data_IF_505976627439
#
_entry.id   IF_505976627439
#
_cell.length_a   1.000
_cell.length_b   1.000
_cell.length_c   1.000
_cell.angle_alpha   90.00
_cell.angle_beta   90.00
_cell.angle_gamma   90.00
#
_symmetry.space_group_name_H-M   'P 1'
#
loop_
_entity.id
_entity.type
_entity.pdbx_description
1 polymer ?
#
# COMPACT_ATOMS: atom_id res chain seq x y z
N UNK A 1 11.69 5.95 24.47
CA UNK A 1 13.18 5.95 23.78
C UNK A 1 12.57 6.85 22.43
N UNK A 2 13.45 7.62 21.71
CA UNK A 2 13.13 7.93 20.05
C UNK A 2 12.97 6.45 19.42
N UNK A 3 11.86 6.90 18.39
CA UNK A 3 12.11 5.64 17.30
C UNK A 3 13.31 5.98 16.68
N UNK A 4 13.90 4.81 16.62
CA UNK A 4 15.00 4.83 15.45
C UNK A 4 14.79 5.22 14.08
N UNK A 5 15.96 6.41 13.37
CA UNK A 5 15.28 6.28 12.13
C UNK A 5 15.28 5.13 10.73
N UNK A 6 16.14 4.52 11.27
CA UNK A 6 16.23 3.37 10.22
C UNK A 6 17.02 1.82 11.08
N UNK A 7 16.03 0.81 10.72
CA UNK A 7 15.89 -0.58 11.43
C UNK A 7 16.55 -1.60 10.57
N UNK A 8 17.38 -2.25 10.75
CA UNK A 8 17.42 -3.47 9.80
C UNK A 8 17.65 -4.80 10.72
N UNK A 9 16.73 -5.48 9.95
CA UNK A 9 16.87 -6.56 10.87
C UNK A 9 16.66 -7.91 10.32
N UNK A 10 17.20 -9.18 10.32
CA UNK A 10 16.40 -10.67 9.71
C UNK A 10 15.28 -10.76 10.65
N UNK A 11 14.85 -11.11 9.42
CA UNK A 11 13.45 -12.07 9.68
C UNK A 11 13.46 -13.29 8.60
N UNK A 12 12.03 -13.87 9.28
CA UNK A 12 11.63 -15.12 7.85
C UNK A 12 10.44 -14.18 7.49
N UNK A 13 10.68 -14.07 5.76
CA UNK A 13 9.77 -13.84 5.07
C UNK A 13 8.87 -14.52 4.95
N UNK A 14 7.72 -14.97 4.04
CA UNK A 14 6.82 -15.24 4.58
C UNK A 14 6.58 -16.68 4.16
N UNK A 15 6.22 -17.72 5.00
CA UNK A 15 6.65 -19.15 5.20
C UNK A 15 7.84 -19.72 6.57
N UNK A 16 8.81 -19.85 5.90
CA UNK A 16 9.98 -20.69 6.68
C UNK A 16 11.38 -19.83 6.32
N UNK A 17 10.85 -18.86 4.91
CA UNK A 17 12.30 -18.41 4.09
C UNK A 17 12.92 -17.22 4.85
N UNK A 18 14.16 -17.75 5.71
CA UNK A 18 14.94 -16.39 6.13
C UNK A 18 15.34 -15.39 4.72
N UNK A 19 15.83 -13.88 5.29
CA UNK A 19 15.71 -12.81 4.92
C UNK A 19 16.41 -11.56 5.58
N UNK A 20 16.38 -9.98 4.91
CA UNK A 20 16.58 -9.20 5.98
C UNK A 20 15.31 -8.14 5.69
N UNK A 21 14.76 -7.47 6.62
CA UNK A 21 13.97 -6.06 6.41
C UNK A 21 14.46 -5.20 6.90
N UNK A 22 14.33 -4.28 5.89
CA UNK A 22 14.89 -2.71 6.54
C UNK A 22 13.48 -1.69 7.19
N UNK A 23 13.45 -0.80 8.21
CA UNK A 23 12.20 -0.24 8.40
C UNK A 23 13.02 0.93 8.14
N UNK A 24 11.65 2.35 8.29
CA UNK A 24 12.30 3.86 8.14
C UNK A 24 11.21 4.10 8.83
N UNK A 25 11.49 4.59 10.48
CA UNK A 25 10.77 5.39 11.46
C UNK A 25 9.96 4.14 12.63
N UNK A 26 10.00 3.44 12.45
CA UNK A 26 9.32 2.38 12.59
C UNK A 26 8.02 1.79 11.69
N UNK A 27 8.51 1.89 10.13
CA UNK A 27 7.38 1.29 9.03
C UNK A 27 8.68 0.88 8.33
N UNK A 28 7.98 -0.45 7.75
CA UNK A 28 8.71 -1.44 6.70
C UNK A 28 8.80 -0.54 5.34
N UNK A 29 9.47 -0.88 4.99
CA UNK A 29 10.45 0.11 3.17
C UNK A 29 11.10 -1.15 2.52
N UNK A 30 11.81 -2.08 3.07
CA UNK A 30 11.70 -3.39 2.43
C UNK A 30 12.06 -4.41 2.29
N UNK A 31 12.35 -5.49 1.88
CA UNK A 31 12.97 -6.91 2.39
C UNK A 31 13.47 -7.32 1.30
N UNK A 32 14.46 -8.29 1.07
CA UNK A 32 15.33 -8.93 0.68
C UNK A 32 15.58 -10.34 0.90
N UNK A 33 14.92 -11.59 0.27
CA UNK A 33 15.41 -12.89 0.06
C UNK A 33 16.36 -13.94 0.09
N UNK A 34 17.38 -13.30 -0.43
CA UNK A 34 18.63 -13.76 -1.49
C UNK A 34 19.64 -14.01 -0.19
N UNK A 35 19.63 -13.99 1.01
CA UNK A 35 20.44 -13.95 2.24
C UNK A 35 20.63 -15.70 2.77
N UNK A 36 21.54 -15.94 3.05
CA UNK A 36 21.50 -17.31 4.34
C UNK A 36 21.55 -17.04 5.61
N UNK A 37 21.34 -18.27 6.09
CA UNK A 37 21.47 -18.18 7.45
C UNK A 37 22.22 -17.93 8.49
N UNK A 38 24.01 -17.90 6.99
CA UNK A 38 25.04 -17.73 8.35
C UNK A 38 25.26 -15.83 8.16
N UNK A 39 24.99 -15.72 9.86
CA UNK A 39 24.72 -14.58 10.01
C UNK A 39 26.26 -13.67 9.90
N UNK A 40 27.10 -14.12 9.63
CA UNK A 40 28.53 -13.09 9.78
C UNK A 40 28.83 -13.02 8.17
N UNK A 41 28.29 -13.27 7.48
CA UNK A 41 28.68 -13.08 6.58
C UNK A 41 28.27 -12.15 5.53
N UNK A 42 26.52 -12.42 5.70
CA UNK A 42 25.23 -11.44 5.21
C UNK A 42 24.71 -10.08 5.67
N UNK A 43 25.59 -9.83 7.01
CA UNK A 43 25.50 -8.66 7.18
C UNK A 43 26.10 -7.50 6.64
N UNK A 44 26.92 -7.52 6.58
CA UNK A 44 27.57 -6.74 5.44
C UNK A 44 26.74 -6.63 4.18
N UNK A 45 26.64 -7.03 3.31
CA UNK A 45 25.73 -7.55 2.18
C UNK A 45 23.98 -6.90 2.65
N UNK A 46 23.59 -7.21 3.68
CA UNK A 46 22.34 -6.49 3.83
C UNK A 46 22.45 -5.11 4.23
N UNK A 47 23.64 -4.33 5.25
CA UNK A 47 23.76 -2.88 5.16
C UNK A 47 23.94 -2.40 4.23
N UNK A 48 25.04 -3.12 2.87
CA UNK A 48 24.71 -2.17 1.70
C UNK A 48 23.89 -2.62 0.64
N UNK A 49 22.61 -3.37 0.63
CA UNK A 49 21.37 -3.63 0.00
C UNK A 49 20.24 -2.33 0.82
N UNK A 50 20.59 -1.98 2.13
CA UNK A 50 19.61 -1.05 2.92
C UNK A 50 20.18 0.29 2.86
N UNK A 51 21.64 0.44 2.08
CA UNK A 51 21.90 1.83 1.83
C UNK A 51 21.77 2.11 0.31
N UNK A 52 21.74 1.16 -0.46
CA UNK A 52 21.36 1.40 -2.16
C UNK A 52 19.60 1.76 -1.30
N UNK A 53 19.15 1.30 -1.07
CA UNK A 53 17.44 1.79 -0.99
C UNK A 53 17.58 2.98 -0.21
N UNK A 54 18.44 3.51 1.31
CA UNK A 54 18.06 4.56 1.90
C UNK A 54 19.09 5.41 1.03
N UNK A 55 19.40 5.34 -0.55
CA UNK A 55 20.63 6.39 -1.40
C UNK A 55 22.02 6.96 -0.53
N UNK A 56 21.70 6.21 1.05
CA UNK A 56 22.88 7.29 1.80
C UNK A 56 23.43 5.92 2.75
N UNK A 57 24.98 6.41 3.18
CA UNK A 57 25.78 5.51 3.97
C UNK A 57 24.70 5.79 5.05
N UNK A 58 25.39 4.39 5.93
CA UNK A 58 24.66 4.97 7.23
C UNK A 58 25.85 4.05 8.50
N UNK A 59 25.98 4.95 9.56
CA UNK A 59 26.55 3.82 10.43
C UNK A 59 25.78 3.39 11.37
N UNK A 60 25.92 2.30 11.30
CA UNK A 60 24.74 0.73 12.03
C UNK A 60 25.42 0.30 13.26
N UNK A 61 24.33 0.65 14.37
CA UNK A 61 24.71 0.40 15.71
C UNK A 61 23.96 -1.38 15.95
N UNK A 62 24.46 -2.61 15.78
CA UNK A 62 24.27 -3.17 16.15
C UNK A 62 23.52 -3.24 17.64
N UNK A 63 22.71 -4.09 18.13
CA UNK A 63 22.05 -4.31 19.42
C UNK A 63 21.03 -5.35 19.25
N UNK A 64 21.24 -6.17 21.06
CA UNK A 64 19.90 -7.50 21.27
C UNK A 64 19.57 -7.30 22.20
N UNK A 65 18.84 -5.57 23.07
CA UNK A 65 18.60 -5.85 24.15
C UNK A 65 16.80 -5.66 23.54
N UNK A 66 16.83 -7.26 24.81
CA UNK A 66 15.23 -7.32 24.90
C UNK A 66 14.75 -8.46 23.24
N UNK A 67 15.22 -8.72 22.56
CA UNK A 67 14.88 -9.55 21.56
C UNK A 67 15.71 -9.51 20.50
N UNK A 68 15.15 -10.05 18.89
CA UNK A 68 16.20 -10.57 18.31
C UNK A 68 17.37 -9.45 17.17
N UNK A 69 18.26 -9.72 16.87
CA UNK A 69 19.36 -9.31 15.95
C UNK A 69 18.52 -7.72 15.33
N UNK A 70 19.23 -6.72 15.65
CA UNK A 70 18.64 -5.64 14.39
C UNK A 70 19.87 -4.38 14.41
N UNK A 71 20.14 -3.68 13.62
CA UNK A 71 21.01 -2.70 13.53
C UNK A 71 20.40 -1.33 12.86
N UNK A 72 20.85 -0.71 14.10
CA UNK A 72 19.70 0.75 14.05
C UNK A 72 20.78 1.59 13.45
N UNK A 73 20.68 2.49 12.51
CA UNK A 73 21.32 3.78 12.18
C UNK A 73 21.53 4.96 13.25
N UNK A 74 22.74 5.14 13.90
CA UNK A 74 23.02 6.13 14.34
C UNK A 74 22.99 7.43 13.76
N UNK A 75 22.31 8.59 14.38
CA UNK A 75 21.95 9.74 13.64
C UNK A 75 23.31 10.55 13.52
N UNK A 76 23.51 11.08 12.46
CA UNK A 76 24.77 12.01 12.10
C UNK A 76 24.45 13.46 12.74
N UNK A 77 25.54 13.90 13.41
CA UNK A 77 25.43 15.25 13.78
C UNK A 77 24.44 16.54 12.93
N UNK A 78 24.34 16.43 11.68
CA UNK A 78 23.41 17.42 10.78
C UNK A 78 21.97 16.91 11.66
N UNK A 79 21.50 16.16 12.33
CA UNK A 79 19.78 15.56 12.01
C UNK A 79 19.31 16.53 13.53
N UNK A 80 20.09 16.92 14.12
CA UNK A 80 19.54 17.11 15.29
C UNK A 80 19.12 18.71 15.42
N UNK A 81 19.19 19.42 14.73
CA UNK A 81 18.70 20.73 14.64
C UNK A 81 17.25 20.58 14.28
N UNK A 82 16.44 19.98 13.51
CA UNK A 82 15.09 19.89 12.96
C UNK A 82 13.99 18.81 13.98
N UNK A 83 14.24 18.87 14.73
CA UNK A 83 13.52 17.85 15.32
C UNK A 83 12.20 18.14 16.43
N UNK A 84 12.22 19.43 16.56
CA UNK A 84 10.88 20.24 17.56
C UNK A 84 9.62 20.35 16.31
N UNK A 85 10.05 21.22 15.38
CA UNK A 85 9.05 21.49 14.53
C UNK A 85 8.23 20.73 13.94
N UNK A 86 9.08 19.15 12.95
CA UNK A 86 8.64 18.62 12.07
C UNK A 86 7.85 17.46 12.77
N UNK A 87 7.77 17.08 14.26
CA UNK A 87 6.76 15.76 14.27
C UNK A 87 5.19 16.19 14.11
N UNK A 88 4.80 17.40 14.30
CA UNK A 88 3.58 17.50 13.81
C UNK A 88 2.88 17.82 12.39
N UNK A 89 4.00 17.85 11.73
CA UNK A 89 3.68 17.85 9.83
C UNK A 89 3.75 16.49 9.51
N UNK A 90 4.27 15.38 9.66
CA UNK A 90 4.29 14.16 9.19
C UNK A 90 3.30 13.05 9.16
N UNK A 91 1.55 13.42 9.58
CA UNK A 91 0.71 12.76 9.31
C UNK A 91 0.17 13.13 7.93
N UNK A 92 0.63 13.56 7.03
CA UNK A 92 0.34 13.69 5.67
C UNK A 92 0.82 12.30 4.98
N UNK A 93 -0.45 11.63 4.25
CA UNK A 93 -0.26 10.24 3.49
C UNK A 93 0.80 10.89 2.42
N UNK A 94 1.87 10.21 2.26
CA UNK A 94 2.98 10.50 0.59
C UNK A 94 1.37 10.61 -0.59
N UNK A 95 1.68 11.87 -1.40
CA UNK A 95 0.61 12.43 -1.86
C UNK A 95 1.04 12.38 -3.37
N UNK A 96 2.95 12.77 -2.70
CA UNK A 96 3.85 13.25 -4.24
C UNK A 96 3.19 12.14 -5.57
N UNK A 97 3.34 10.71 -5.63
CA UNK A 97 2.29 9.81 -6.65
C UNK A 97 1.00 10.72 -7.38
N UNK A 98 0.56 11.55 -6.61
CA UNK A 98 -0.71 12.09 -7.23
C UNK A 98 -1.12 13.49 -7.73
N UNK A 99 0.41 13.99 -7.57
CA UNK A 99 0.45 15.19 -7.42
C UNK A 99 0.02 16.42 -8.51
N UNK A 100 -0.19 15.57 -9.62
CA UNK A 100 -0.44 16.03 -10.60
C UNK A 100 -1.48 14.81 -12.10
N UNK A 101 -2.41 14.69 -10.88
CA UNK A 101 -3.53 13.67 -12.02
C UNK A 101 -4.15 14.62 -12.87
N UNK A 102 -4.37 13.90 -14.08
CA UNK A 102 -5.22 14.78 -15.37
C UNK A 102 -6.57 14.64 -14.85
N UNK A 103 -7.24 15.59 -15.14
CA UNK A 103 -8.70 15.69 -15.07
C UNK A 103 -9.57 14.71 -15.97
N UNK A 104 -10.43 14.11 -15.11
CA UNK A 104 -11.17 12.76 -15.90
C UNK A 104 -10.15 11.63 -15.90
N UNK A 105 -9.02 11.27 -14.45
CA UNK A 105 -8.25 10.20 -14.68
C UNK A 105 -9.04 9.20 -13.99
N UNK A 106 -9.00 8.17 -14.05
CA UNK A 106 -9.73 6.72 -13.10
C UNK A 106 -8.24 6.04 -12.15
N UNK A 107 -8.61 6.44 -10.97
CA UNK A 107 -8.02 6.14 -9.95
C UNK A 107 -7.97 5.06 -9.51
N UNK A 108 -6.99 3.70 -9.44
CA UNK A 108 -7.45 2.21 -9.27
C UNK A 108 -6.38 1.90 -7.86
N UNK A 109 -7.70 1.35 -6.49
CA UNK A 109 -6.90 1.43 -5.37
C UNK A 109 -6.69 -0.58 -5.56
N UNK A 110 -5.36 -0.59 -5.65
CA UNK A 110 -4.96 -2.18 -5.71
C UNK A 110 -4.71 -2.85 -4.66
N UNK A 111 -4.93 -3.69 -3.62
CA UNK A 111 -4.67 -4.24 -2.27
C UNK A 111 -5.64 -5.18 -1.67
N UNK A 112 -4.99 -6.00 -0.49
CA UNK A 112 -5.63 -6.63 0.22
C UNK A 112 -6.78 -5.90 0.84
N UNK A 113 -7.44 -6.88 1.99
CA UNK A 113 -8.61 -6.45 3.07
C UNK A 113 -7.24 -5.57 4.15
N UNK A 114 -7.56 -4.42 4.60
CA UNK A 114 -6.93 -4.42 5.90
C UNK A 114 -5.67 -3.32 5.35
N UNK A 115 -5.37 -2.95 3.84
CA UNK A 115 -4.07 -2.53 3.44
C UNK A 115 -4.15 -0.92 3.44
N UNK A 116 -5.32 -0.74 3.92
CA UNK A 116 -5.38 1.26 4.06
C UNK A 116 -6.34 1.61 3.26
N UNK A 117 -6.30 1.25 1.90
CA UNK A 117 -6.78 2.04 0.84
C UNK A 117 -7.89 2.88 1.09
N UNK A 118 -9.39 2.29 1.95
CA UNK A 118 -10.47 3.68 2.18
C UNK A 118 -10.31 4.19 3.58
N UNK A 119 -9.03 4.26 4.03
CA UNK A 119 -8.53 5.18 5.07
C UNK A 119 -7.56 5.99 4.32
N UNK A 120 -7.25 5.34 3.13
CA UNK A 120 -6.34 6.73 1.92
C UNK A 120 -7.17 7.63 1.53
N UNK A 121 -8.08 6.92 1.29
CA UNK A 121 -8.80 7.91 0.57
C UNK A 121 -9.70 8.79 1.48
N UNK A 122 -9.37 9.64 1.86
CA UNK A 122 -9.78 10.45 3.21
C UNK A 122 -9.83 12.00 2.49
N UNK A 123 -10.51 13.00 2.73
CA UNK A 123 -10.79 14.44 2.60
C UNK A 123 -9.01 14.76 1.87
N UNK A 124 -8.19 14.59 2.80
CA UNK A 124 -6.75 15.14 2.35
C UNK A 124 -6.47 14.97 1.24
N UNK A 125 -6.29 13.63 0.95
CA UNK A 125 -5.90 13.05 -0.27
C UNK A 125 -6.98 13.48 -1.75
N UNK A 126 -8.17 13.02 -1.48
CA UNK A 126 -9.40 13.63 -2.30
C UNK A 126 -9.19 15.16 -2.67
N UNK A 127 -8.60 16.12 -1.48
CA UNK A 127 -8.58 17.17 -2.50
C UNK A 127 -7.31 17.56 -2.99
N UNK A 128 -6.39 16.98 -2.56
CA UNK A 128 -5.05 16.92 -3.11
C UNK A 128 -4.59 16.36 -3.99
N UNK A 129 -5.21 15.14 -5.00
CA UNK A 129 -5.48 14.54 -6.24
C UNK A 129 -6.40 14.75 -6.91
N UNK A 130 -7.13 15.94 -6.62
CA UNK A 130 -8.24 16.59 -7.03
C UNK A 130 -9.54 15.55 -7.40
N UNK A 131 -9.81 14.34 -6.29
CA UNK A 131 -10.52 13.63 -7.05
C UNK A 131 -12.15 14.26 -6.27
N UNK A 132 -13.32 13.88 -7.88
CA UNK A 132 -13.94 14.53 -7.14
C UNK A 132 -15.66 13.24 -7.05
N UNK A 133 -14.86 11.99 -7.23
CA UNK A 133 -15.90 11.19 -7.03
C UNK A 133 -15.14 9.57 -6.45
N UNK A 134 -15.56 9.38 -5.04
CA UNK A 134 -15.07 8.04 -4.70
C UNK A 134 -16.00 6.92 -4.52
N UNK A 135 -15.75 5.71 -5.46
CA UNK A 135 -16.72 4.86 -5.66
C UNK A 135 -16.48 3.27 -4.87
N UNK A 136 -16.73 3.20 -3.54
CA UNK A 136 -16.58 2.25 -3.05
C UNK A 136 -17.61 1.03 -3.02
N UNK A 137 -16.76 -0.14 -3.01
CA UNK A 137 -18.24 -1.40 -3.02
C UNK A 137 -18.29 -1.57 -1.85
N UNK A 138 -17.88 -1.56 -0.52
CA UNK A 138 -18.24 -1.56 0.91
C UNK A 138 -19.88 -0.45 0.81
N UNK A 139 -19.72 0.54 0.54
CA UNK A 139 -20.58 1.47 0.67
C UNK A 139 -21.69 1.54 -0.36
N UNK A 140 -21.81 0.80 -1.41
CA UNK A 140 -22.21 0.40 -2.22
C UNK A 140 -23.28 -0.60 -1.83
N UNK A 141 -22.68 -1.92 -0.90
CA UNK A 141 -22.98 -2.70 -0.39
C UNK A 141 -23.97 -2.51 0.70
N UNK A 142 -23.79 -1.44 1.45
CA UNK A 142 -24.45 -0.55 2.75
C UNK A 142 -25.51 -0.11 1.94
N UNK A 143 -25.75 0.71 1.24
CA UNK A 143 -26.90 1.71 0.68
C UNK A 143 -27.64 0.85 0.04
N UNK A 144 -27.32 -0.66 -0.90
CA UNK A 144 -28.28 -1.44 -1.01
C UNK A 144 -28.66 -2.53 -0.25
N UNK A 145 -27.99 -2.85 1.23
CA UNK A 145 -28.84 -4.22 2.02
C UNK A 145 -28.54 -3.36 3.57
N UNK A 146 -28.39 -2.28 3.69
CA UNK A 146 -27.58 -1.79 4.99
C UNK A 146 -26.89 -2.61 5.58
N UNK A 147 -25.45 -3.33 4.90
CA UNK A 147 -24.99 -3.60 5.81
C UNK A 147 -23.81 -4.21 4.53
N UNK A 148 -22.39 -3.43 4.62
CA UNK A 148 -21.25 -3.46 3.90
C UNK A 148 -20.38 -4.96 3.82
N UNK A 149 -21.00 -5.58 4.62
CA UNK A 149 -20.27 -7.25 4.79
C UNK A 149 -21.04 -8.02 4.36
N UNK A 150 -22.90 -7.73 3.59
CA UNK A 150 -23.34 -8.73 2.67
C UNK A 150 -23.46 -9.01 1.69
N UNK A 151 -22.10 -10.16 1.46
CA UNK A 151 -22.04 -10.77 -0.23
C UNK A 151 -23.58 -10.81 -0.97
N UNK A 152 -24.03 -11.36 -0.25
CA UNK A 152 -25.76 -11.80 -1.04
C UNK A 152 -25.86 -10.42 -2.41
N UNK A 153 -25.48 -9.05 -1.69
CA UNK A 153 -25.53 -7.91 -2.83
C UNK A 153 -24.79 -7.90 -3.82
N UNK A 154 -23.25 -8.31 -3.20
CA UNK A 154 -22.12 -8.21 -4.18
C UNK A 154 -22.82 -7.68 -5.75
N UNK A 155 -23.52 -8.55 -6.46
CA UNK A 155 -24.21 -8.60 -8.04
C UNK A 155 -24.37 -7.20 -8.17
N UNK A 156 -25.48 -6.98 -7.39
CA UNK A 156 -26.17 -5.66 -7.42
C UNK A 156 -25.23 -4.40 -7.18
N UNK A 157 -24.25 -4.32 -6.33
CA UNK A 157 -23.26 -3.67 -5.69
C UNK A 157 -22.44 -3.48 -7.01
N UNK A 158 -22.10 -4.35 -7.66
CA UNK A 158 -20.99 -4.33 -8.83
C UNK A 158 -21.63 -3.73 -9.94
N UNK A 159 -22.95 -4.50 -10.45
CA UNK A 159 -23.66 -3.49 -11.59
C UNK A 159 -23.83 -2.00 -11.37
N UNK A 160 -24.31 -1.39 -10.21
CA UNK A 160 -24.42 0.14 -9.65
C UNK A 160 -22.73 0.41 -9.99
N UNK A 161 -21.99 0.19 -9.15
CA UNK A 161 -20.06 0.71 -9.30
C UNK A 161 -20.09 0.88 -11.00
N UNK A 162 -20.62 -0.18 -11.36
CA UNK A 162 -20.10 -0.14 -12.60
C UNK A 162 -20.73 1.03 -13.76
N UNK A 163 -21.88 1.18 -13.72
CA UNK A 163 -23.17 2.28 -13.70
C UNK A 163 -22.62 3.65 -13.56
N UNK A 164 -21.96 3.83 -12.24
CA UNK A 164 -21.58 4.97 -12.02
C UNK A 164 -20.16 5.02 -12.27
N UNK A 165 -19.11 4.14 -12.63
CA UNK A 165 -18.14 4.89 -13.33
C UNK A 165 -17.95 4.58 -14.18
N UNK A 166 -19.23 4.17 -15.23
CA UNK A 166 -19.12 4.66 -17.17
C UNK A 166 -19.54 6.02 -16.92
N UNK A 167 -20.31 6.69 -16.13
CA UNK A 167 -20.90 7.85 -16.19
C UNK A 167 -19.62 9.01 -15.67
N UNK A 168 -18.75 8.59 -14.80
CA UNK A 168 -17.56 9.30 -14.25
C UNK A 168 -17.01 9.24 -15.30
N UNK A 169 -16.62 8.17 -16.31
CA UNK A 169 -15.74 8.06 -17.38
C UNK A 169 -15.72 8.77 -18.91
N UNK A 170 -17.17 8.93 -19.11
CA UNK A 170 -18.08 9.64 -19.40
C UNK A 170 -17.79 11.10 -19.42
N UNK A 171 -18.18 11.67 -18.38
CA UNK A 171 -18.10 13.05 -17.53
C UNK A 171 -17.08 13.43 -17.68
N UNK A 172 -15.88 12.54 -17.63
CA UNK A 172 -14.47 13.27 -17.51
C UNK A 172 -14.59 13.64 -16.25
N UNK A 173 -14.72 12.70 -15.27
CA UNK A 173 -14.78 13.42 -13.43
C UNK A 173 -13.50 12.08 -13.11
N UNK A 174 -12.54 13.00 -12.46
CA UNK A 174 -11.75 12.03 -11.58
C UNK A 174 -12.09 11.38 -10.53
N UNK A 175 -12.35 9.71 -11.01
CA UNK A 175 -12.52 9.35 -10.02
C UNK A 175 -11.69 8.03 -9.16
N UNK A 176 -11.57 8.10 -7.93
CA UNK A 176 -11.31 6.87 -7.13
C UNK A 176 -11.61 6.13 -6.46
N UNK A 177 -11.25 4.48 -7.51
CA UNK A 177 -11.98 3.29 -6.95
C UNK A 177 -11.90 2.50 -5.90
N UNK A 178 -12.43 2.97 -4.65
CA UNK A 178 -11.91 1.97 -3.72
C UNK A 178 -12.40 0.56 -3.58
N UNK A 179 -12.00 -0.32 -4.12
CA UNK A 179 -12.13 -1.97 -3.93
C UNK A 179 -10.72 -2.80 -4.35
N UNK A 180 -10.29 -3.99 -3.58
CA UNK A 180 -9.41 -4.98 -3.60
C UNK A 180 -8.88 -4.92 -5.41
N UNK A 181 -9.45 -4.86 -6.19
CA UNK A 181 -8.77 -5.06 -7.81
C UNK A 181 -7.45 -6.01 -7.75
N UNK A 182 -7.44 -6.78 -6.79
CA UNK A 182 -5.91 -7.62 -6.82
C UNK A 182 -6.23 -8.49 -8.02
N UNK A 183 -7.04 -9.21 -8.88
CA UNK A 183 -6.96 -9.83 -10.00
C UNK A 183 -7.01 -9.17 -11.23
N UNK A 184 -6.14 -9.73 -12.13
CA UNK A 184 -5.74 -9.28 -13.47
C UNK A 184 -6.97 -8.95 -14.44
N UNK A 185 -7.92 -9.93 -14.64
CA UNK A 185 -9.09 -9.40 -15.45
C UNK A 185 -10.03 -8.32 -15.00
N UNK A 186 -10.11 -8.14 -13.83
CA UNK A 186 -10.93 -6.93 -13.17
C UNK A 186 -9.98 -5.62 -13.52
N UNK A 187 -8.37 -5.72 -13.35
CA UNK A 187 -7.82 -4.56 -14.03
C UNK A 187 -7.77 -4.35 -15.34
N UNK A 188 -7.66 -5.62 -16.53
CA UNK A 188 -7.86 -5.70 -17.37
C UNK A 188 -9.19 -4.66 -18.05
N UNK A 189 -10.27 -5.23 -17.15
CA UNK A 189 -11.56 -4.36 -17.59
C UNK A 189 -11.56 -2.94 -17.28
N UNK A 190 -10.96 -2.51 -16.34
CA UNK A 190 -10.65 -1.13 -15.75
C UNK A 190 -9.98 -0.31 -16.57
N UNK A 191 -8.81 -0.91 -17.07
CA UNK A 191 -7.92 -0.49 -17.61
C UNK A 191 -8.87 -0.15 -19.25
N UNK A 192 -9.24 -1.31 -19.99
CA UNK A 192 -10.32 -1.29 -21.53
C UNK A 192 -11.28 -0.11 -21.00
N UNK A 193 -11.86 0.25 -19.84
CA UNK A 193 -12.99 1.19 -19.51
C UNK A 193 -12.54 2.24 -20.07
N UNK A 194 -11.15 2.57 -19.12
CA UNK A 194 -10.65 4.18 -19.27
C UNK A 194 -10.23 4.24 -20.92
N UNK A 195 -9.29 3.49 -21.43
CA UNK A 195 -9.16 3.30 -22.69
C UNK A 195 -10.58 4.10 -23.73
N UNK A 196 -12.05 3.32 -23.71
CA UNK A 196 -12.88 3.29 -24.49
C UNK A 196 -13.04 5.03 -24.30
N UNK A 197 -13.30 5.16 -23.31
CA UNK A 197 -13.48 7.15 -23.32
C UNK A 197 -12.32 7.46 -23.12
N UNK A 198 -11.29 7.13 -23.59
CA UNK A 198 -9.70 8.24 -23.97
C UNK A 198 -9.33 8.49 -23.00
N UNK A 199 -9.50 8.18 -21.20
CA UNK A 199 -9.31 8.80 -19.93
C UNK A 199 -7.89 8.10 -19.64
N UNK A 200 -6.79 8.92 -18.32
CA UNK A 200 -5.51 8.13 -18.25
C UNK A 200 -6.08 6.86 -16.62
N UNK A 201 -5.55 6.17 -16.63
CA UNK A 201 -5.95 4.99 -15.42
C UNK A 201 -4.57 4.99 -14.67
N UNK A 202 -4.34 5.30 -13.41
CA UNK A 202 -3.27 4.96 -12.60
C UNK A 202 -3.76 4.29 -11.46
N UNK A 203 -2.96 3.43 -10.87
CA UNK A 203 -2.60 2.05 -10.03
C UNK A 203 -2.10 2.71 -8.76
N UNK A 204 -2.82 2.30 -7.75
CA UNK A 204 -1.93 2.86 -7.13
C UNK A 204 -1.88 1.27 -5.81
N UNK A 205 -1.14 1.43 -5.23
CA UNK A 205 -1.03 -0.15 -4.86
C UNK A 205 -0.71 -0.35 -3.56
N UNK A 206 -1.25 -0.84 -2.57
CA UNK A 206 -1.06 -1.26 -1.51
C UNK A 206 -0.97 -2.39 -1.04
N UNK A 207 0.40 -2.28 -0.71
CA UNK A 207 1.12 -3.94 -0.21
C UNK A 207 1.99 -3.75 1.36
N UNK A 208 1.52 -3.56 2.29
CA UNK A 208 1.77 -3.83 3.29
C UNK A 208 1.65 -5.34 3.97
N UNK A 209 2.63 -5.22 5.25
CA UNK A 209 2.60 -6.84 5.28
C UNK A 209 1.61 -7.68 5.68
N UNK A 210 1.90 -9.17 5.38
CA UNK A 210 0.22 -9.79 5.44
C UNK A 210 -0.41 -10.00 7.22
N UNK A 211 0.72 -9.68 7.90
CA UNK A 211 0.33 -10.17 9.19
C UNK A 211 -0.48 -8.47 9.96
N UNK A 212 0.24 -7.31 9.07
CA UNK A 212 -0.50 -6.00 9.65
C UNK A 212 -2.29 -6.13 9.21
N UNK A 213 -2.16 -6.32 7.54
CA UNK A 213 -3.48 -6.89 7.47
C UNK A 213 -4.26 -7.58 7.99
N UNK A 214 -3.69 -8.51 8.68
CA UNK A 214 -4.31 -9.51 9.80
C UNK A 214 -5.09 -9.24 10.49
N UNK A 215 -3.58 -8.00 11.29
CA UNK A 215 -4.11 -7.44 13.00
C UNK A 215 -5.33 -6.35 12.54
N UNK A 216 -5.54 -5.89 11.23
CA UNK A 216 -6.07 -4.55 10.72
C UNK A 216 -7.64 -5.38 10.75
N UNK A 217 -7.71 -6.72 9.93
CA UNK A 217 -8.63 -7.37 9.68
C UNK A 217 -9.80 -7.77 11.02
N UNK A 218 -8.23 -8.32 11.78
CA UNK A 218 -9.10 -8.41 13.02
C UNK A 218 -9.97 -7.30 14.03
N UNK A 219 -9.40 -6.49 13.93
CA UNK A 219 -10.05 -5.15 14.45
C UNK A 219 -11.70 -4.93 13.85
N UNK A 220 -11.92 -5.47 12.75
CA UNK A 220 -13.22 -5.15 11.88
C UNK A 220 -14.71 -5.57 12.69
N UNK A 221 -15.63 -5.03 12.02
CA UNK A 221 -16.80 -5.40 12.61
C UNK A 221 -16.66 -7.24 12.24
N UNK A 222 -17.28 -8.05 12.67
CA UNK A 222 -17.25 -9.69 12.17
C UNK A 222 -18.07 -9.89 10.78
N UNK A 223 -18.91 -9.04 10.38
CA UNK A 223 -19.72 -9.03 9.39
C UNK A 223 -18.82 -9.08 7.93
N UNK A 224 -17.68 -7.62 8.29
CA UNK A 224 -16.76 -6.96 7.82
C UNK A 224 -15.26 -8.34 7.46
N UNK A 225 -15.63 -8.86 8.43
CA UNK A 225 -14.27 -9.55 8.51
C UNK A 225 -14.13 -10.56 7.28
N UNK A 226 -12.67 -10.66 6.38
CA UNK A 226 -12.04 -11.38 5.58
C UNK A 226 -11.83 -12.74 6.07
N UNK A 227 -11.94 -13.78 5.79
CA UNK A 227 -11.22 -14.96 6.08
C UNK A 227 -9.54 -15.11 5.97
N UNK A 228 -8.93 -15.43 6.31
CA UNK A 228 -7.64 -15.36 6.57
C UNK A 228 -6.66 -16.25 5.35
N UNK A 229 -7.41 -17.57 4.63
CA UNK A 229 -7.05 -17.39 3.52
C UNK A 229 -7.65 -16.58 2.11
N UNK A 230 -8.51 -16.12 2.09
CA UNK A 230 -8.59 -15.23 1.19
C UNK A 230 -7.92 -13.75 1.29
N UNK A 231 -7.36 -13.66 2.41
CA UNK A 231 -6.63 -12.19 2.97
C UNK A 231 -5.23 -12.58 2.44
N UNK A 232 -4.36 -13.53 2.49
CA UNK A 232 -3.61 -14.19 2.29
C UNK A 232 -3.31 -14.54 0.83
N UNK A 233 -4.66 -15.02 -0.09
CA UNK A 233 -5.10 -15.25 -1.96
C UNK A 233 -4.61 -13.79 -2.11
N UNK A 234 -5.48 -12.82 -1.42
CA UNK A 234 -5.42 -11.16 -1.86
C UNK A 234 -4.03 -10.63 -1.60
N UNK A 235 -3.34 -10.52 -0.88
CA UNK A 235 -2.15 -10.30 -1.13
C UNK A 235 -0.78 -10.94 -1.98
N UNK A 236 -1.39 -11.96 -2.03
CA UNK A 236 -0.12 -12.92 -3.17
C UNK A 236 -0.43 -12.54 -4.27
N UNK A 237 -1.69 -11.82 -4.97
CA UNK A 237 -2.19 -11.55 -6.20
C UNK A 237 -1.45 -9.76 -6.25
N UNK A 238 -1.69 -9.34 -5.04
CA UNK A 238 -0.61 -8.07 -4.94
C UNK A 238 0.57 -7.72 -5.12
N UNK A 239 1.12 -8.96 -4.61
CA UNK A 239 2.84 -8.85 -4.98
C UNK A 239 3.20 -9.05 -6.16
N UNK A 240 2.48 -9.66 -6.94
CA UNK A 240 2.76 -10.02 -8.38
C UNK A 240 2.36 -9.04 -9.33
N UNK A 241 1.18 -7.67 -8.63
CA UNK A 241 1.27 -6.51 -9.40
C UNK A 241 2.07 -5.61 -9.38
N UNK A 242 3.51 -5.53 -9.11
CA UNK A 242 4.34 -4.35 -9.43
C UNK A 242 3.78 -3.68 -10.22
N UNK A 243 4.18 -2.20 -10.15
CA UNK A 243 4.15 -1.17 -10.84
C UNK A 243 4.49 -1.41 -12.35
N UNK A 244 5.82 -2.44 -12.62
CA UNK A 244 5.82 -2.58 -13.63
C UNK A 244 4.75 -3.24 -14.68
N UNK A 245 4.46 -4.41 -13.86
CA UNK A 245 3.53 -5.77 -14.33
C UNK A 245 2.08 -4.69 -14.63
N UNK A 246 1.47 -3.25 -13.86
CA UNK A 246 0.25 -2.95 -14.12
C UNK A 246 0.88 -1.74 -15.30
N UNK A 247 1.95 -1.42 -15.37
CA UNK A 247 2.09 -0.59 -16.72
C UNK A 247 2.36 -1.50 -18.24
N UNK A 248 2.43 -2.72 -17.84
CA UNK A 248 2.61 -3.79 -18.94
C UNK A 248 0.72 -3.75 -19.78
N UNK A 249 -0.03 -3.76 -18.04
CA UNK A 249 -1.61 -4.20 -18.13
C UNK A 249 -2.27 -3.12 -18.72
N UNK A 250 -1.48 -2.07 -18.95
CA UNK A 250 -1.89 -0.80 -19.98
C UNK A 250 -2.59 0.69 -18.87
N UNK A 251 -1.89 0.26 -17.53
CA UNK A 251 -1.76 1.85 -16.67
C UNK A 251 -1.05 2.71 -16.89
N UNK A 252 -1.66 3.72 -16.88
CA UNK A 252 -0.78 5.41 -17.27
C UNK A 252 0.11 5.51 -16.59
N UNK A 253 0.08 5.23 -15.36
CA UNK A 253 0.84 5.80 -14.00
C UNK A 253 0.85 4.21 -12.97
N UNK A 254 1.98 3.94 -12.45
CA UNK A 254 1.52 2.94 -11.20
C UNK A 254 2.42 2.88 -10.02
N UNK A 255 1.87 3.29 -8.61
CA UNK A 255 2.37 4.04 -7.60
C UNK A 255 2.52 2.60 -6.84
N UNK A 256 3.54 2.78 -5.59
CA UNK A 256 3.57 2.13 -4.36
C UNK A 256 2.94 2.93 -3.43
N UNK A 257 2.17 2.89 -2.32
CA UNK A 257 1.51 3.43 -1.44
C UNK A 257 1.88 3.18 -0.27
N UNK A 258 3.04 3.76 0.73
CA UNK A 258 3.23 3.40 1.87
C UNK A 258 2.09 3.65 2.87
N UNK A 259 1.33 3.16 3.22
CA UNK A 259 0.04 3.58 4.90
C UNK A 259 1.17 3.41 5.96
N UNK A 260 0.67 4.77 6.75
CA UNK A 260 1.18 3.99 8.28
C UNK A 260 0.79 3.29 8.59
N UNK A 261 1.10 2.93 10.04
CA UNK A 261 1.15 1.63 10.85
C UNK A 261 -0.74 1.98 11.36
#
# INVERSE_FOLDING_TARGET
MPVPRYVLAPAHLTGEQFGWQLNRDGLFLDCHEGFTENFDRDVEAAMDWAEQIIGAHQDWRHTREGGPDRWIAIPQSDDRAVVTEKAVKSRAVDTSAVRALQPGTLVVAIGPGGAGKSTYAGDAFCVEAAIEEVLCLDDLRHEIGGDAGDQSVTPAAVELQNALLEKCLSDGTTVFLDSTNVEVRIRAELVERARRHGRPVVALRFLPHLDTCRARNRQRPANRQVPDDVLAWQHSLTLQATPQALLVEGFTAAHDIVTPL
#
